data_IF_630718544307
#
_entry.id   IF_630718544307
#
_cell.length_a   1.000
_cell.length_b   1.000
_cell.length_c   1.000
_cell.angle_alpha   90.00
_cell.angle_beta   90.00
_cell.angle_gamma   90.00
#
_symmetry.space_group_name_H-M   'P 1'
#
loop_
_entity.id
_entity.type
_entity.pdbx_description
1 polymer ?
#
# COMPACT_ATOMS: atom_id res chain seq x y z
N UNK A 1 7.29 -3.07 -23.67
CA UNK A 1 7.89 -2.81 -22.16
C UNK A 1 9.36 -4.23 -22.74
N UNK A 2 9.82 -4.17 -21.29
CA UNK A 2 11.35 -4.79 -21.49
C UNK A 2 11.80 -6.17 -20.44
N UNK A 3 11.72 -7.49 -20.75
CA UNK A 3 11.70 -8.30 -20.24
C UNK A 3 13.00 -8.06 -18.79
N UNK A 4 12.01 -8.71 -18.05
CA UNK A 4 13.32 -8.65 -16.92
C UNK A 4 14.60 -9.63 -17.23
N UNK A 5 15.66 -9.49 -16.37
CA UNK A 5 16.71 -9.82 -16.67
C UNK A 5 17.33 -11.36 -15.67
N UNK A 6 17.83 -12.13 -16.39
CA UNK A 6 17.81 -13.45 -15.70
C UNK A 6 18.64 -13.34 -14.51
N UNK A 7 17.61 -13.27 -13.36
CA UNK A 7 17.58 -13.47 -11.73
C UNK A 7 17.14 -14.98 -11.44
N UNK A 8 17.66 -15.22 -10.52
CA UNK A 8 17.47 -16.22 -9.56
C UNK A 8 15.88 -16.56 -9.43
N UNK A 9 15.60 -17.87 -9.82
CA UNK A 9 14.17 -18.35 -9.47
C UNK A 9 13.53 -17.89 -8.46
N UNK A 10 14.01 -18.06 -7.28
CA UNK A 10 13.35 -17.22 -6.13
C UNK A 10 12.64 -16.08 -6.13
N UNK A 11 13.68 -15.49 -6.87
CA UNK A 11 13.68 -13.98 -6.67
C UNK A 11 12.51 -13.61 -8.27
N UNK A 12 12.61 -13.86 -9.52
CA UNK A 12 11.84 -14.40 -10.56
C UNK A 12 10.59 -14.35 -9.99
N UNK A 13 10.07 -15.44 -8.83
CA UNK A 13 8.87 -15.68 -8.51
C UNK A 13 8.56 -14.43 -7.93
N UNK A 14 9.41 -13.85 -6.84
CA UNK A 14 8.99 -12.73 -5.83
C UNK A 14 8.40 -11.51 -6.70
N UNK A 15 9.02 -11.44 -7.46
CA UNK A 15 8.52 -10.36 -8.54
C UNK A 15 6.92 -10.61 -9.51
N UNK A 16 7.06 -11.95 -9.77
CA UNK A 16 5.57 -12.76 -10.33
C UNK A 16 4.48 -12.59 -9.04
N UNK A 17 5.08 -13.02 -8.21
CA UNK A 17 3.97 -12.75 -6.62
C UNK A 17 3.54 -11.19 -6.84
N UNK A 18 4.31 -10.70 -7.03
CA UNK A 18 3.87 -8.66 -6.91
C UNK A 18 3.28 -8.87 -8.46
N UNK A 19 3.22 -9.42 -9.25
CA UNK A 19 2.98 -8.95 -10.78
C UNK A 19 3.71 -8.35 -11.75
N UNK A 20 5.02 -7.94 -10.91
CA UNK A 20 5.94 -7.85 -11.78
C UNK A 20 6.91 -8.18 -12.80
N UNK A 21 6.45 -7.89 -13.69
CA UNK A 21 7.18 -9.05 -15.24
C UNK A 21 7.78 -7.72 -16.30
N UNK A 22 8.00 -7.11 -15.75
CA UNK A 22 8.88 -6.47 -16.79
C UNK A 22 9.80 -5.09 -16.06
N UNK A 23 10.94 -4.75 -16.83
CA UNK A 23 11.93 -4.27 -16.32
C UNK A 23 11.25 -1.96 -16.15
N UNK A 24 10.58 -2.25 -16.86
CA UNK A 24 9.79 -0.82 -16.55
C UNK A 24 8.32 -0.70 -15.03
N UNK A 25 8.18 -1.81 -15.29
CA UNK A 25 7.64 -1.97 -13.68
C UNK A 25 8.14 -2.13 -12.60
N UNK A 26 10.00 -2.69 -12.73
CA UNK A 26 10.83 -2.89 -11.45
C UNK A 26 11.24 -1.03 -11.17
N UNK A 27 11.57 -0.23 -12.71
CA UNK A 27 11.72 1.26 -12.12
C UNK A 27 10.83 1.89 -10.96
N UNK A 28 9.38 1.41 -11.00
CA UNK A 28 8.45 1.81 -10.37
C UNK A 28 8.61 1.77 -8.63
N UNK A 29 9.45 0.95 -8.75
CA UNK A 29 9.68 0.34 -7.04
C UNK A 29 11.34 0.97 -6.80
N UNK A 30 11.22 0.70 -5.65
CA UNK A 30 12.24 1.43 -4.78
C UNK A 30 13.11 0.49 -4.17
N UNK A 31 14.68 0.81 -4.63
CA UNK A 31 15.31 -0.56 -4.19
C UNK A 31 15.07 -1.25 -2.59
N UNK A 32 14.68 -0.31 -1.17
CA UNK A 32 14.65 -0.62 -0.46
C UNK A 32 13.51 -1.70 0.13
N UNK A 33 12.45 -1.62 -0.35
CA UNK A 33 11.14 -2.14 0.05
C UNK A 33 10.86 -3.12 -1.07
N UNK A 34 11.94 -3.40 -2.35
CA UNK A 34 12.20 -4.72 -3.11
C UNK A 34 12.99 -5.44 -2.09
N UNK A 35 14.22 -5.18 -1.78
CA UNK A 35 14.89 -5.76 -1.04
C UNK A 35 14.23 -6.37 0.44
N UNK A 36 13.07 -5.69 0.57
CA UNK A 36 12.02 -6.63 1.70
C UNK A 36 11.37 -7.94 1.58
N UNK A 37 11.23 -8.29 0.02
CA UNK A 37 10.44 -9.35 -0.64
C UNK A 37 11.30 -10.46 -0.45
N UNK A 38 10.42 -11.37 -0.12
CA UNK A 38 10.76 -13.10 0.48
C UNK A 38 11.19 -13.81 -0.93
N UNK A 39 12.61 -13.50 -0.92
CA UNK A 39 13.76 -14.56 -2.61
C UNK A 39 13.81 -13.53 -2.82
N UNK A 40 14.10 -12.15 -2.83
CA UNK A 40 14.77 -11.09 -3.47
C UNK A 40 16.46 -10.67 -2.54
N UNK A 41 17.04 -11.59 -2.77
CA UNK A 41 18.82 -11.37 -2.30
C UNK A 41 19.36 -10.48 -2.96
N UNK A 42 20.35 -9.65 -2.13
CA UNK A 42 21.51 -8.54 -2.86
C UNK A 42 21.83 -8.84 -4.20
N UNK A 43 22.15 -10.15 -4.48
CA UNK A 43 22.61 -10.42 -5.90
C UNK A 43 21.37 -10.26 -6.98
N UNK A 44 20.35 -10.33 -6.51
CA UNK A 44 19.14 -10.21 -8.03
C UNK A 44 18.72 -8.45 -7.54
N UNK A 45 18.89 -7.72 -6.39
CA UNK A 45 19.38 -6.54 -6.26
C UNK A 45 19.74 -5.68 -7.63
N UNK A 46 21.29 -6.01 -7.68
CA UNK A 46 22.34 -5.45 -8.01
C UNK A 46 22.01 -6.13 -9.63
N UNK A 47 21.72 -7.02 -10.13
CA UNK A 47 21.28 -7.42 -11.41
C UNK A 47 20.21 -6.76 -11.95
N UNK A 48 19.29 -6.34 -11.14
CA UNK A 48 18.24 -5.32 -11.60
C UNK A 48 18.79 -4.03 -11.80
N UNK A 49 19.53 -3.62 -11.22
CA UNK A 49 20.26 -2.12 -10.97
C UNK A 49 20.76 -1.63 -11.89
N UNK A 50 21.52 -3.04 -12.68
CA UNK A 50 22.71 -3.18 -14.12
C UNK A 50 21.52 -2.59 -15.38
N UNK A 51 20.41 -3.82 -15.12
CA UNK A 51 19.55 -4.11 -16.49
C UNK A 51 18.86 -2.21 -16.29
N UNK A 52 18.46 -1.87 -15.27
CA UNK A 52 17.91 -0.29 -14.92
C UNK A 52 19.08 0.73 -15.39
N UNK A 53 19.85 0.38 -15.47
CA UNK A 53 20.81 1.81 -15.64
C UNK A 53 21.62 1.61 -17.16
N UNK A 54 21.26 0.17 -18.11
CA UNK A 54 21.34 -0.44 -19.29
C UNK A 54 20.45 0.78 -20.09
N UNK A 55 18.96 0.76 -19.49
CA UNK A 55 17.81 1.60 -20.51
C UNK A 55 17.67 2.60 -20.11
N UNK A 56 18.69 3.13 -19.43
CA UNK A 56 18.60 4.88 -18.54
C UNK A 56 17.71 5.13 -17.64
N UNK A 57 17.09 3.57 -16.89
CA UNK A 57 16.22 3.76 -15.70
C UNK A 57 17.23 3.65 -14.65
N UNK A 58 16.54 4.17 -13.11
CA UNK A 58 16.62 3.96 -12.03
C UNK A 58 15.34 3.12 -10.72
N UNK A 59 15.40 2.87 -9.96
CA UNK A 59 14.63 2.23 -9.25
C UNK A 59 14.25 4.03 -8.45
N UNK A 60 12.83 3.84 -8.04
CA UNK A 60 12.11 4.78 -7.59
C UNK A 60 12.49 5.13 -6.55
N UNK A 61 12.54 6.64 -6.33
CA UNK A 61 13.14 7.19 -4.75
C UNK A 61 12.05 6.52 -3.37
N UNK A 62 12.75 6.12 -2.44
CA UNK A 62 11.72 5.82 -1.17
C UNK A 62 11.31 7.05 -0.85
N UNK A 63 9.87 6.98 -0.30
CA UNK A 63 9.62 8.12 0.93
C UNK A 63 9.73 8.09 2.18
N UNK A 64 10.69 8.89 2.62
CA UNK A 64 11.21 8.86 4.02
C UNK A 64 10.32 8.12 4.77
N UNK A 65 8.77 8.35 4.86
CA UNK A 65 8.07 7.73 5.65
C UNK A 65 7.86 6.34 5.69
N UNK A 66 8.11 5.59 4.44
CA UNK A 66 8.10 4.14 3.97
C UNK A 66 9.12 3.30 4.36
N UNK A 67 10.06 4.05 5.34
CA UNK A 67 11.43 3.03 5.58
C UNK A 67 10.97 2.18 6.63
N UNK A 68 10.18 2.55 7.59
CA UNK A 68 9.98 1.48 8.54
C UNK A 68 9.21 0.73 8.28
N UNK A 69 8.10 0.47 7.30
CA UNK A 69 7.23 -0.43 6.56
C UNK A 69 7.86 -1.67 6.97
N UNK A 70 7.61 -2.85 7.63
CA UNK A 70 8.23 -4.14 7.18
C UNK A 70 7.51 -5.54 6.31
N UNK A 71 6.58 -4.50 5.22
CA UNK A 71 6.61 -5.08 4.17
C UNK A 71 6.56 -4.07 2.71
N UNK A 72 6.52 -4.84 1.63
CA UNK A 72 7.09 -4.11 0.34
C UNK A 72 5.17 -3.16 0.09
N UNK A 73 5.61 -1.72 -0.13
CA UNK A 73 4.31 -0.89 -0.90
C UNK A 73 5.25 -0.19 -2.17
N UNK A 74 3.74 -0.56 -2.77
CA UNK A 74 4.23 0.01 -4.09
C UNK A 74 2.99 0.72 -4.82
N UNK A 75 3.65 1.33 -5.89
CA UNK A 75 2.38 2.18 -6.83
C UNK A 75 2.21 3.30 -7.29
N UNK A 76 1.32 4.20 -7.37
CA UNK A 76 1.02 5.70 -7.28
C UNK A 76 1.13 6.08 -5.45
N UNK A 77 2.65 6.25 -5.07
CA UNK A 77 3.00 6.63 -3.18
C UNK A 77 2.88 7.88 -3.56
N UNK A 78 3.52 8.64 -4.70
CA UNK A 78 3.76 10.15 -4.74
C UNK A 78 2.75 10.81 -4.14
N UNK A 79 2.74 11.87 -2.98
CA UNK A 79 2.16 12.89 -2.71
C UNK A 79 2.30 14.08 -3.28
N UNK A 80 2.56 14.51 -4.20
CA UNK A 80 2.93 16.29 -5.09
C UNK A 80 2.39 16.87 -4.29
N UNK A 81 2.72 17.90 -2.90
CA UNK A 81 1.83 18.61 -2.46
C UNK A 81 0.35 18.59 -2.02
N UNK A 82 -0.05 17.01 -1.91
CA UNK A 82 -1.35 16.98 -1.56
C UNK A 82 -1.43 16.21 -0.14
N UNK A 83 -1.46 16.92 0.79
CA UNK A 83 -1.70 16.40 2.17
C UNK A 83 -2.54 15.14 2.41
N UNK A 84 -3.59 15.50 1.83
CA UNK A 84 -4.91 14.49 2.19
C UNK A 84 -4.49 12.85 1.44
N UNK A 85 -3.65 12.94 0.59
CA UNK A 85 -3.69 11.82 -0.43
C UNK A 85 -2.57 10.88 0.39
N UNK A 86 -1.28 11.78 1.30
CA UNK A 86 -0.05 11.26 2.14
C UNK A 86 -1.15 10.85 3.60
N UNK A 87 -2.02 11.04 3.98
CA UNK A 87 -2.86 10.88 5.14
C UNK A 87 -3.96 9.37 4.61
N UNK A 88 -4.32 9.46 3.56
CA UNK A 88 -4.64 8.20 3.15
C UNK A 88 -4.27 7.14 2.76
N UNK A 89 -2.65 7.24 2.15
CA UNK A 89 -1.79 6.39 1.83
C UNK A 89 -1.54 5.78 3.11
N UNK A 90 -1.16 6.54 4.35
CA UNK A 90 -0.68 6.49 5.35
C UNK A 90 -1.59 5.80 6.50
N UNK A 91 -2.93 6.09 6.45
CA UNK A 91 -3.82 5.02 6.89
C UNK A 91 -4.07 3.56 6.28
N UNK A 92 -3.66 3.20 5.24
CA UNK A 92 -3.92 2.33 4.86
C UNK A 92 -3.29 1.43 5.45
N UNK A 93 -2.06 1.89 4.84
CA UNK A 93 -0.84 1.18 5.82
C UNK A 93 -0.56 0.81 7.11
N UNK A 94 -0.94 1.99 7.73
CA UNK A 94 -1.20 1.75 9.13
C UNK A 94 -2.42 0.62 9.81
N UNK A 95 -3.74 0.91 9.39
CA UNK A 95 -4.65 -0.26 9.28
C UNK A 95 -3.58 -1.93 8.99
N UNK A 96 -3.14 -1.97 8.30
CA UNK A 96 -2.28 -3.39 7.71
C UNK A 96 -1.52 -4.03 8.13
N UNK A 97 -0.83 -2.90 9.58
CA UNK A 97 0.48 -3.19 10.48
C UNK A 97 -0.29 -2.84 12.35
N UNK A 98 -1.70 -2.16 12.09
CA UNK A 98 -2.44 -2.04 13.85
C UNK A 98 -1.68 -0.92 14.30
N UNK A 99 -1.13 0.08 13.38
CA UNK A 99 -0.49 1.43 14.21
C UNK A 99 -1.27 2.48 14.65
N UNK A 100 -2.06 2.50 15.89
CA UNK A 100 -3.36 2.09 16.27
C UNK A 100 -2.87 3.81 16.52
N UNK A 101 -1.57 4.44 17.00
CA UNK A 101 -0.76 5.83 17.65
C UNK A 101 -1.35 7.07 15.94
N UNK A 102 -0.40 6.13 15.05
CA UNK A 102 -0.88 6.85 13.51
C UNK A 102 -2.93 7.06 13.17
N UNK A 103 -3.57 6.10 13.64
CA UNK A 103 -5.17 5.27 13.03
C UNK A 103 -5.56 6.61 14.19
N UNK A 104 -5.07 6.61 15.43
CA UNK A 104 -5.62 7.65 16.92
C UNK A 104 -5.56 9.41 16.17
N UNK A 105 -4.61 9.33 15.58
CA UNK A 105 -4.24 10.90 15.26
C UNK A 105 -4.88 11.06 14.12
N UNK A 106 -5.52 10.21 12.88
CA UNK A 106 -5.86 10.73 11.52
C UNK A 106 -7.34 10.59 11.84
N UNK A 107 -8.15 9.49 12.72
CA UNK A 107 -9.18 8.84 12.54
C UNK A 107 -10.23 9.81 13.54
N UNK A 108 -11.58 10.60 13.77
CA UNK A 108 -12.58 11.22 13.95
C UNK A 108 -12.74 10.02 15.59
N UNK A 109 -12.78 10.72 17.13
CA UNK A 109 -13.86 9.10 17.43
C UNK A 109 -15.23 8.74 17.36
N UNK A 110 -15.87 9.88 16.05
CA UNK A 110 -16.71 9.34 15.95
C UNK A 110 -16.87 8.47 14.55
N UNK A 111 -15.95 7.73 14.27
CA UNK A 111 -15.79 7.47 12.86
C UNK A 111 -16.76 6.26 12.33
N UNK A 112 -17.02 6.64 11.33
CA UNK A 112 -18.10 4.99 10.72
C UNK A 112 -17.15 4.87 9.60
N UNK A 113 -17.35 3.96 9.91
CA UNK A 113 -16.86 2.30 8.91
C UNK A 113 -17.59 1.63 8.27
N UNK A 114 -17.59 1.49 7.05
CA UNK A 114 -18.80 0.80 6.50
C UNK A 114 -18.07 -0.36 5.39
N UNK A 115 -18.44 -1.60 5.50
CA UNK A 115 -18.11 -2.25 5.10
C UNK A 115 -19.78 -3.36 3.94
N UNK A 116 -20.26 -2.82 2.69
CA UNK A 116 -21.63 -2.46 2.42
C UNK A 116 -21.78 -4.31 2.19
N UNK A 117 -23.13 -4.53 2.64
CA UNK A 117 -23.56 -6.23 2.59
C UNK A 117 -23.13 -6.77 3.54
N UNK A 118 -22.05 -6.45 4.54
CA UNK A 118 -21.28 -7.10 5.64
C UNK A 118 -21.77 -6.43 6.89
N UNK A 119 -21.36 -5.23 7.61
CA UNK A 119 -21.09 -4.37 8.77
C UNK A 119 -21.23 -2.98 8.63
N UNK A 120 -21.48 -2.13 9.36
CA UNK A 120 -21.34 -0.81 9.69
C UNK A 120 -20.91 -0.80 11.14
N UNK A 121 -19.70 -0.27 11.80
CA UNK A 121 -19.10 -0.15 12.56
C UNK A 121 -18.85 1.65 12.78
N UNK A 122 -19.58 2.20 14.03
CA UNK A 122 -18.96 3.02 15.12
C UNK A 122 -18.31 3.23 16.07
N UNK A 123 -17.78 4.57 15.79
CA UNK A 123 -16.69 4.99 16.96
C UNK A 123 -15.60 4.16 16.57
N UNK A 124 -14.46 5.44 16.26
CA UNK A 124 -12.88 4.91 16.36
C UNK A 124 -12.35 3.60 16.92
N UNK A 125 -12.55 3.32 18.52
CA UNK A 125 -12.41 2.24 19.31
C UNK A 125 -12.97 0.98 18.22
N UNK A 126 -14.12 0.96 17.96
CA UNK A 126 -14.64 -0.36 17.16
C UNK A 126 -13.96 -0.57 15.94
N UNK A 127 -13.46 0.22 15.11
CA UNK A 127 -12.42 0.01 14.18
C UNK A 127 -11.18 -0.10 14.22
N UNK A 128 -10.64 0.13 15.60
CA UNK A 128 -9.06 -0.02 15.71
C UNK A 128 -9.18 -1.50 16.68
N UNK A 129 -10.38 -2.50 17.13
CA UNK A 129 -10.74 -3.57 17.75
C UNK A 129 -10.59 -4.60 16.49
N UNK A 130 -11.60 -3.97 15.48
CA UNK A 130 -11.75 -4.81 14.39
C UNK A 130 -10.25 -5.21 13.27
N UNK A 131 -9.77 -4.10 13.15
CA UNK A 131 -8.37 -4.32 12.58
C UNK A 131 -7.19 -5.10 13.14
N UNK A 132 -7.80 -4.98 14.39
CA UNK A 132 -6.55 -5.67 15.31
C UNK A 132 -6.34 -6.88 15.60
N UNK A 133 -7.87 -7.67 15.80
CA UNK A 133 -8.61 -8.95 15.85
C UNK A 133 -7.82 -9.32 14.84
N UNK A 134 -8.35 -8.93 13.06
CA UNK A 134 -8.19 -9.45 11.90
C UNK A 134 -7.01 -9.37 11.54
N UNK A 135 -5.66 -8.80 12.07
CA UNK A 135 -4.59 -8.41 11.38
C UNK A 135 -3.81 -9.58 10.71
N UNK A 136 -3.12 -9.79 9.53
CA UNK A 136 -2.80 -10.80 8.37
C UNK A 136 -0.99 -10.43 8.89
N UNK A 137 -0.42 -11.02 8.08
CA UNK A 137 0.78 -11.31 7.70
C UNK A 137 0.85 -10.38 6.08
N UNK A 138 1.06 -9.47 5.64
CA UNK A 138 1.19 -8.67 4.82
C UNK A 138 2.67 -8.89 3.86
N UNK A 139 2.51 -9.64 2.50
CA UNK A 139 3.75 -9.43 1.98
C UNK A 139 3.85 -8.19 1.13
N UNK A 140 3.04 -7.65 0.48
CA UNK A 140 3.71 -6.21 -0.35
C UNK A 140 1.71 -5.67 -0.60
N UNK A 141 1.85 -4.33 -0.58
CA UNK A 141 0.61 -3.64 -0.82
C UNK A 141 1.14 -2.92 -2.13
N UNK A 142 0.38 -3.20 -3.44
CA UNK A 142 -0.10 -2.26 -4.29
C UNK A 142 -1.05 -0.87 -4.21
N UNK A 143 -0.32 0.62 -4.08
CA UNK A 143 -2.10 1.39 -4.40
C UNK A 143 -2.08 2.04 -5.63
N UNK A 144 -3.07 1.37 -6.54
CA UNK A 144 -2.83 1.58 -7.99
C UNK A 144 -3.33 3.18 -8.26
N UNK A 145 -4.57 3.71 -7.46
CA UNK A 145 -4.00 5.05 -8.29
C UNK A 145 -5.11 5.43 -6.52
N UNK A 146 -5.08 7.08 -6.28
CA UNK A 146 -5.18 7.47 -5.15
C UNK A 146 -5.90 9.15 -5.87
N UNK A 147 -6.88 9.38 -5.51
CA UNK A 147 -8.22 10.50 -5.96
C UNK A 147 -8.93 11.11 -4.61
N UNK A 148 -8.12 12.71 -4.50
CA UNK A 148 -8.99 13.82 -3.87
C UNK A 148 -9.55 14.76 -4.05
N UNK A 149 -10.06 15.32 -3.33
CA UNK A 149 -11.33 16.77 -4.25
C UNK A 149 -12.17 17.04 -2.87
N UNK A 150 -11.58 18.22 -2.27
CA UNK A 150 -12.49 18.50 -0.98
C UNK A 150 -12.35 17.59 -0.10
N UNK A 151 -13.16 17.03 0.29
CA UNK A 151 -13.52 16.42 1.57
C UNK A 151 -14.10 15.09 1.46
N UNK A 152 -13.43 14.94 0.36
CA UNK A 152 -13.52 13.04 -0.42
C UNK A 152 -12.29 12.37 -1.15
N UNK A 153 -11.96 11.23 -0.69
CA UNK A 153 -11.14 10.98 -0.98
C UNK A 153 -11.26 9.34 -1.27
N UNK A 154 -10.43 8.62 -2.25
CA UNK A 154 -10.71 7.04 -2.62
C UNK A 154 -8.98 6.28 -2.87
N UNK A 155 -9.03 5.07 -2.62
CA UNK A 155 -8.47 4.69 -3.31
C UNK A 155 -8.52 3.15 -3.78
N UNK A 156 -7.69 2.75 -4.22
CA UNK A 156 -7.96 1.21 -4.31
C UNK A 156 -6.31 0.27 -4.93
N UNK A 157 -6.38 -0.56 -5.03
CA UNK A 157 -5.26 -1.08 -5.18
C UNK A 157 -5.31 -2.89 -4.37
N UNK A 158 -4.29 -3.93 -4.78
CA UNK A 158 -4.45 -5.33 -4.13
C UNK A 158 -3.23 -5.14 -3.08
N UNK A 159 -3.71 -6.24 -1.56
CA UNK A 159 -3.06 -6.70 -0.71
C UNK A 159 -2.34 -8.12 -1.33
N UNK A 160 -1.34 -8.48 -0.82
CA UNK A 160 -0.51 -9.90 -0.98
C UNK A 160 -0.16 -10.14 0.23
N UNK A 161 -0.81 -10.89 0.81
CA UNK A 161 -0.71 -11.86 1.79
C UNK A 161 0.72 -12.81 2.25
N UNK A 162 1.47 -12.98 3.24
CA UNK A 162 2.40 -14.19 2.62
C UNK A 162 2.23 -15.41 2.79
N UNK A 163 0.29 -15.48 2.95
CA UNK A 163 0.31 -16.35 2.14
C UNK A 163 0.35 -16.81 0.86
N UNK A 164 0.45 -15.73 0.42
CA UNK A 164 0.52 -16.18 -1.34
C UNK A 164 -1.38 -15.49 -1.54
N UNK A 165 -1.90 -15.62 -0.79
CA UNK A 165 -3.53 -14.75 -0.86
C UNK A 165 -3.25 -13.69 -1.36
N UNK A 166 -4.47 -13.30 -2.11
CA UNK A 166 -4.40 -11.84 -3.41
C UNK A 166 -5.89 -11.39 -2.83
N UNK A 167 -5.66 -9.96 -2.31
CA UNK A 167 -7.18 -9.45 -1.32
C UNK A 167 -6.84 -8.28 -2.32
N UNK A 168 -8.04 -7.97 -3.12
CA UNK A 168 -8.47 -6.43 -3.89
C UNK A 168 -9.43 -5.49 -3.28
N UNK A 169 -9.12 -4.78 -2.95
CA UNK A 169 -9.95 -3.49 -2.32
C UNK A 169 -10.15 -2.05 -3.13
N UNK A 170 -11.20 -1.48 -2.74
CA UNK A 170 -11.33 0.26 -3.53
C UNK A 170 -12.32 0.64 -1.73
N UNK A 171 -11.46 2.09 -1.41
CA UNK A 171 -11.54 2.16 0.10
C UNK A 171 -12.30 3.91 -0.61
N UNK A 172 -13.29 4.23 -0.20
CA UNK A 172 -13.71 5.68 -0.38
C UNK A 172 -13.77 6.25 1.26
N UNK A 173 -14.02 7.45 1.34
CA UNK A 173 -13.27 8.49 2.82
C UNK A 173 -13.51 9.82 2.36
N UNK A 174 -14.04 10.19 3.65
CA UNK A 174 -14.63 11.25 4.41
C UNK A 174 -14.17 11.88 5.03
N UNK A 175 -13.60 13.03 4.80
CA UNK A 175 -12.97 14.08 6.11
C UNK A 175 -13.85 15.30 6.88
N UNK A 176 -13.24 15.20 7.72
CA UNK A 176 -14.37 15.95 8.94
C UNK A 176 -14.75 17.45 7.28
N UNK A 177 -13.83 18.02 7.18
CA UNK A 177 -13.72 19.54 6.91
C UNK A 177 -12.90 19.24 5.55
N UNK A 178 -12.49 20.85 5.01
CA UNK A 178 -12.09 20.85 3.60
C UNK A 178 -10.29 21.42 4.20
N UNK A 179 -9.71 21.45 5.08
CA UNK A 179 -8.77 21.72 5.69
C UNK A 179 -7.63 20.70 5.23
N UNK A 180 -6.40 20.65 4.52
CA UNK A 180 -5.28 19.89 4.38
C UNK A 180 -4.61 18.70 5.38
N UNK A 181 -5.34 19.19 6.37
CA UNK A 181 -4.90 17.91 7.65
C UNK A 181 -6.26 18.24 8.56
N UNK A 182 -7.47 17.67 8.17
CA UNK A 182 -8.86 17.13 8.07
C UNK A 182 -8.22 15.66 8.86
N UNK A 183 -9.13 15.67 9.69
CA UNK A 183 -9.39 14.10 10.19
C UNK A 183 -10.25 13.34 9.61
N UNK A 184 -10.42 12.11 9.07
CA UNK A 184 -10.99 11.51 8.58
C UNK A 184 -12.46 10.90 9.44
N UNK A 185 -13.82 10.90 8.96
CA UNK A 185 -14.87 10.71 9.69
C UNK A 185 -15.52 9.82 8.99
N UNK A 186 -15.12 9.14 7.82
CA UNK A 186 -15.95 7.42 7.39
C UNK A 186 -15.19 6.92 6.35
N UNK A 187 -15.42 6.49 6.55
CA UNK A 187 -14.65 5.30 5.20
C UNK A 187 -15.61 4.16 4.80
N UNK A 188 -15.50 3.63 3.28
CA UNK A 188 -16.71 2.66 2.83
C UNK A 188 -15.47 1.89 2.08
N UNK A 189 -15.65 0.14 2.69
CA UNK A 189 -14.48 -0.33 2.24
C UNK A 189 -15.11 -1.34 1.08
N UNK A 190 -14.76 -1.56 -0.07
CA UNK A 190 -14.88 -2.53 -0.69
C UNK A 190 -14.06 -4.00 -0.88
N UNK A 191 -14.08 -5.10 -0.36
CA UNK A 191 -13.26 -6.21 -0.43
C UNK A 191 -13.31 -7.26 -1.25
N UNK A 192 -12.70 -8.04 -2.03
CA UNK A 192 -12.92 -8.82 -2.77
C UNK A 192 -11.48 -9.83 -2.94
N UNK A 193 -11.80 -10.81 -1.78
CA UNK A 193 -10.91 -11.88 -1.71
C UNK A 193 -11.14 -13.52 -3.07
N UNK A 194 -10.15 -13.71 -3.63
CA UNK A 194 -10.40 -14.74 -4.32
C UNK A 194 -10.64 -16.16 -3.63
N UNK A 195 -11.72 -16.63 -4.22
CA UNK A 195 -12.13 -17.93 -3.20
C UNK A 195 -11.26 -18.85 -3.12
#
# INVERSE_FOLDING_TARGET
MTNLPKIGKPATNALNKINVTTLEQVAQLDEHNLAKLHGMGPKAIGILKEALLEQGLSFSQLDDDLKNVKFTVLGDLKCDNAPKRRIIRDIVIASLVGDEKYLTEWLTDDLVWKVPGSFELIGRKAFLEEINEHLQKVSSLEIKSMLTHGKEASTHGTIILNSGEEIYFAEMYKFENHKKDAKVKAITSYIIMKP
#
